data_IF_188981026855
#
_entry.id   IF_188981026855
#
_cell.length_a   1.000
_cell.length_b   1.000
_cell.length_c   1.000
_cell.angle_alpha   90.00
_cell.angle_beta   90.00
_cell.angle_gamma   90.00
#
_symmetry.space_group_name_H-M   'P 1'
#
loop_
_entity.id
_entity.type
_entity.pdbx_description
1 polymer ?
#
# COMPACT_ATOMS: atom_id res chain seq x y z
N UNK A 1 -3.90 16.56 -40.88
CA UNK A 1 -3.19 17.30 -40.09
C UNK A 1 -3.02 17.16 -38.74
N UNK A 2 -1.98 16.82 -37.84
CA UNK A 2 -1.73 16.48 -36.78
C UNK A 2 -1.58 17.84 -35.22
N UNK A 3 -2.25 18.35 -34.95
CA UNK A 3 -1.49 19.49 -34.11
C UNK A 3 -1.21 18.66 -32.29
N UNK A 4 -0.21 18.42 -32.11
CA UNK A 4 0.50 17.84 -30.89
C UNK A 4 -0.33 19.18 -29.92
N UNK A 5 -0.63 18.45 -28.70
CA UNK A 5 -0.83 19.89 -27.31
C UNK A 5 0.38 19.86 -26.94
N UNK A 6 1.02 20.82 -27.03
CA UNK A 6 2.42 21.12 -26.02
C UNK A 6 2.58 20.65 -24.49
N UNK A 7 3.23 19.68 -24.07
CA UNK A 7 3.36 19.31 -22.68
C UNK A 7 4.04 20.68 -22.02
N UNK A 8 3.65 21.28 -20.70
CA UNK A 8 4.08 22.34 -20.24
C UNK A 8 5.52 21.42 -19.36
N UNK A 9 6.35 21.64 -19.80
CA UNK A 9 7.27 21.23 -19.33
C UNK A 9 7.80 21.98 -17.82
N UNK A 10 6.93 22.35 -16.84
CA UNK A 10 7.33 22.37 -15.43
C UNK A 10 8.73 21.95 -14.75
N UNK A 11 9.35 22.40 -13.74
CA UNK A 11 10.64 21.13 -12.79
C UNK A 11 9.80 20.02 -12.34
N UNK A 12 10.44 18.90 -12.34
CA UNK A 12 9.86 17.80 -12.21
C UNK A 12 9.84 17.98 -10.91
N UNK A 13 7.93 18.09 -10.62
CA UNK A 13 7.06 17.50 -9.67
C UNK A 13 7.93 15.89 -9.10
N UNK A 14 8.60 15.23 -7.72
CA UNK A 14 9.18 14.46 -7.50
C UNK A 14 8.01 13.08 -7.49
N UNK A 15 8.19 12.42 -8.49
CA UNK A 15 7.61 11.05 -8.04
C UNK A 15 6.34 10.83 -6.93
N UNK A 16 4.79 10.59 -7.49
CA UNK A 16 3.98 10.59 -6.12
C UNK A 16 5.33 9.21 -5.03
N UNK A 17 5.21 10.11 -4.09
CA UNK A 17 5.79 9.45 -3.04
C UNK A 17 5.32 7.75 -2.86
N UNK A 18 6.39 6.95 -2.71
CA UNK A 18 6.59 5.40 -2.25
C UNK A 18 6.08 5.34 -0.65
N UNK A 19 5.69 5.88 -0.05
CA UNK A 19 4.91 6.32 1.27
C UNK A 19 3.43 6.00 1.14
N UNK A 20 3.32 4.94 2.41
CA UNK A 20 2.11 5.14 2.66
C UNK A 20 1.60 6.13 3.33
N UNK A 21 0.01 6.41 2.76
CA UNK A 21 -0.89 7.71 3.04
C UNK A 21 -1.25 7.36 4.51
N UNK A 22 -1.45 8.36 5.42
CA UNK A 22 -1.70 8.52 6.72
C UNK A 22 -3.14 8.96 6.46
N UNK A 23 -4.33 8.86 7.03
CA UNK A 23 -5.64 8.61 7.31
C UNK A 23 -5.74 10.20 7.74
N UNK A 24 -5.29 10.77 8.97
CA UNK A 24 -4.91 11.91 9.38
C UNK A 24 -3.40 12.59 10.20
N UNK A 25 -2.85 14.00 10.48
CA UNK A 25 -2.04 13.80 10.84
C UNK A 25 -1.76 13.66 12.23
N UNK A 26 -1.16 12.53 12.41
CA UNK A 26 -1.23 12.00 13.73
C UNK A 26 -1.39 10.66 13.99
N UNK A 27 -1.93 10.18 13.21
CA UNK A 27 -2.73 8.96 13.52
C UNK A 27 -1.01 7.42 13.25
N UNK A 28 -1.68 6.94 14.29
CA UNK A 28 -0.52 5.47 14.37
C UNK A 28 -0.57 4.79 12.63
N UNK A 29 -1.26 4.29 12.30
CA UNK A 29 -1.45 3.32 11.30
C UNK A 29 -1.37 4.45 9.98
N UNK A 30 -0.89 3.44 9.55
CA UNK A 30 -0.45 3.40 7.47
C UNK A 30 -1.03 3.23 6.75
N UNK A 31 -1.91 3.48 5.49
CA UNK A 31 -2.90 3.35 4.87
C UNK A 31 -2.11 2.42 3.74
N UNK A 32 -2.20 0.79 3.26
CA UNK A 32 -1.13 0.18 2.42
C UNK A 32 -2.54 0.01 1.10
N UNK A 33 -1.92 0.88 -0.09
CA UNK A 33 -2.94 0.61 -1.62
C UNK A 33 -2.20 -1.05 -2.14
N UNK A 34 -2.91 -1.46 -2.82
CA UNK A 34 -2.34 -2.14 -3.61
C UNK A 34 -2.15 -1.92 -4.93
N UNK A 35 -1.00 -2.14 -5.29
CA UNK A 35 -0.18 -1.78 -6.65
C UNK A 35 -0.57 -2.22 -8.01
N UNK A 36 -2.06 -2.93 -8.17
CA UNK A 36 -2.30 -3.47 -9.12
C UNK A 36 -3.71 -3.95 -8.78
N UNK A 37 -4.38 -3.64 -9.97
CA UNK A 37 -5.87 -4.37 -10.01
C UNK A 37 -5.85 -5.26 -9.65
N UNK A 38 -6.24 -6.25 -8.62
CA UNK A 38 -6.55 -8.15 -8.28
C UNK A 38 -8.08 -7.85 -8.20
N UNK A 39 -8.32 -9.10 -8.88
CA UNK A 39 -9.89 -9.75 -8.67
C UNK A 39 -9.92 -10.43 -7.75
N UNK A 40 -10.25 -10.88 -6.74
CA UNK A 40 -10.93 -11.78 -5.84
C UNK A 40 -11.66 -12.54 -6.11
N UNK A 41 -11.93 -13.90 -6.12
CA UNK A 41 -13.29 -14.92 -5.63
C UNK A 41 -12.98 -15.77 -4.10
N UNK A 42 -14.10 -16.63 -3.73
CA UNK A 42 -13.61 -16.64 -2.71
C UNK A 42 -12.96 -18.17 -2.49
N UNK A 43 -13.22 -18.83 -3.71
CA UNK A 43 -12.46 -19.82 -4.49
C UNK A 43 -11.00 -20.47 -4.58
N UNK A 44 -10.51 -18.84 -4.38
CA UNK A 44 -8.89 -18.58 -4.18
C UNK A 44 -8.37 -19.06 -2.96
N UNK A 45 -8.53 -19.00 -2.30
CA UNK A 45 -8.47 -18.45 -0.56
C UNK A 45 -7.77 -17.44 -0.47
N UNK A 46 -6.53 -17.36 0.12
CA UNK A 46 -5.49 -16.41 0.84
C UNK A 46 -4.66 -16.16 -0.41
N UNK A 47 -5.03 -14.61 -0.90
CA UNK A 47 -4.00 -14.09 -1.62
C UNK A 47 -3.19 -12.68 -1.13
N UNK A 48 -1.62 -13.29 -1.26
CA UNK A 48 -0.95 -12.06 -1.78
C UNK A 48 -0.74 -10.81 -2.50
N UNK A 49 -1.36 -9.65 -2.20
CA UNK A 49 -1.38 -8.56 -2.90
C UNK A 49 -0.30 -7.43 -2.74
N UNK A 50 0.68 -7.50 -3.36
CA UNK A 50 1.39 -6.40 -4.01
C UNK A 50 1.20 -5.17 -3.34
N UNK A 51 1.91 -4.16 -2.60
CA UNK A 51 1.18 -2.80 -2.12
C UNK A 51 2.70 -1.91 -2.01
N UNK A 52 3.75 -2.51 -2.84
CA UNK A 52 4.59 -1.58 -3.75
C UNK A 52 5.62 0.07 -2.61
N UNK A 53 4.75 -0.85 -1.46
CA UNK A 53 5.51 0.05 0.11
C UNK A 53 6.70 -1.00 0.51
N UNK A 54 8.07 0.02 0.57
CA UNK A 54 9.10 -0.43 1.16
C UNK A 54 10.12 -0.20 2.41
N UNK A 55 10.44 -0.33 3.41
CA UNK A 55 11.77 0.41 4.12
C UNK A 55 11.62 -0.29 5.13
N UNK A 56 12.68 -0.31 5.79
CA UNK A 56 12.72 -0.62 7.03
C UNK A 56 11.68 0.19 8.07
N UNK A 57 11.32 -0.72 9.07
CA UNK A 57 10.33 -0.10 10.00
C UNK A 57 10.99 0.92 10.95
N UNK A 58 10.94 1.90 11.36
CA UNK A 58 11.27 2.63 12.61
C UNK A 58 12.46 2.07 13.60
N UNK A 59 13.73 2.44 13.77
CA UNK A 59 14.28 1.22 15.14
C UNK A 59 13.54 0.99 16.05
N UNK A 60 13.25 0.11 16.75
CA UNK A 60 12.60 -0.46 17.83
C UNK A 60 11.32 -0.42 17.80
N UNK A 61 10.67 -0.43 16.61
CA UNK A 61 9.36 -0.82 16.36
C UNK A 61 8.95 -2.00 15.61
N UNK A 62 7.73 -2.45 15.63
CA UNK A 62 7.38 -3.62 15.30
C UNK A 62 5.99 -3.18 14.64
N UNK A 63 5.76 -3.49 13.30
CA UNK A 63 4.49 -3.43 12.25
C UNK A 63 3.53 -4.48 12.55
N UNK A 64 1.86 -3.76 12.66
CA UNK A 64 1.30 -4.63 12.54
C UNK A 64 0.13 -4.31 11.35
N UNK A 65 -0.21 -5.38 10.45
CA UNK A 65 -1.00 -5.63 9.13
C UNK A 65 -1.97 -5.84 10.18
N UNK A 66 -3.27 -4.90 9.52
CA UNK A 66 -4.80 -5.35 10.13
C UNK A 66 -5.83 -5.10 8.82
N UNK A 67 -6.41 -5.23 8.37
CA UNK A 67 -7.46 -5.04 7.42
C UNK A 67 -8.65 -3.66 7.99
N UNK A 68 -8.68 -2.89 7.35
CA UNK A 68 -9.82 -1.48 7.71
C UNK A 68 -10.86 -2.18 7.53
N UNK A 69 -11.78 -1.92 8.80
CA UNK A 69 -13.16 -2.04 9.03
C UNK A 69 -14.22 -2.08 8.10
N UNK A 70 -13.83 -0.93 7.10
CA UNK A 70 -14.92 -0.79 5.54
C UNK A 70 -14.23 -1.87 4.71
N UNK A 71 -13.04 -2.61 4.68
CA UNK A 71 -12.97 -3.38 3.83
C UNK A 71 -14.08 -4.74 4.08
N UNK A 72 -13.89 -5.52 5.21
CA UNK A 72 -14.23 -6.34 6.29
C UNK A 72 -15.83 -6.50 6.31
N UNK A 73 -16.48 -5.33 5.56
CA UNK A 73 -18.11 -4.59 5.55
C UNK A 73 -18.44 -5.49 4.16
N UNK A 74 -17.38 -5.43 3.58
CA UNK A 74 -17.35 -5.79 1.61
C UNK A 74 -16.86 -7.08 1.58
N UNK A 75 -16.80 -7.68 2.40
CA UNK A 75 -16.48 -9.70 2.47
C UNK A 75 -14.98 -9.40 2.01
N UNK A 76 -13.84 -8.34 2.14
CA UNK A 76 -12.29 -8.54 2.09
C UNK A 76 -11.74 -8.39 3.01
N UNK A 77 -11.62 -9.80 3.94
CA UNK A 77 -10.68 -10.74 5.18
C UNK A 77 -9.14 -9.77 4.92
N UNK A 78 -8.06 -9.55 5.56
CA UNK A 78 -7.08 -9.32 5.47
C UNK A 78 -6.52 -10.05 6.44
N UNK A 79 -5.87 -11.30 5.82
CA UNK A 79 -5.02 -11.88 7.35
C UNK A 79 -3.97 -11.13 8.60
N UNK A 80 -4.23 -10.87 9.41
CA UNK A 80 -3.42 -10.12 10.05
C UNK A 80 -1.57 -10.54 10.32
N UNK A 81 -0.91 -9.93 10.06
CA UNK A 81 0.37 -10.00 9.69
C UNK A 81 1.05 -9.04 11.08
N UNK A 82 2.41 -9.82 11.28
CA UNK A 82 3.81 -8.86 11.88
C UNK A 82 4.79 -8.65 10.88
N UNK A 83 5.25 -7.67 10.92
CA UNK A 83 6.12 -6.99 10.10
C UNK A 83 7.46 -6.65 11.01
N UNK A 84 8.47 -7.25 10.91
CA UNK A 84 9.58 -7.17 11.37
C UNK A 84 10.53 -5.57 11.26
N UNK A 85 11.74 -5.08 11.85
CA UNK A 85 12.35 -3.94 11.46
C UNK A 85 13.39 -4.15 10.74
N UNK A 86 13.80 -5.62 10.83
CA UNK A 86 14.93 -5.80 10.03
C UNK A 86 14.49 -6.22 8.08
N UNK A 87 13.60 -6.13 7.97
CA UNK A 87 12.97 -6.68 6.40
C UNK A 87 13.20 -5.59 5.28
N UNK A 88 13.99 -5.55 4.32
CA UNK A 88 13.77 -4.75 3.09
C UNK A 88 13.54 -5.39 2.25
N UNK A 89 12.40 -6.38 2.47
CA UNK A 89 11.04 -6.81 1.59
C UNK A 89 9.66 -6.49 1.53
N UNK A 90 9.57 -6.77 0.63
CA UNK A 90 8.57 -5.44 0.18
C UNK A 90 6.87 -5.88 1.08
N UNK A 91 5.91 -4.78 1.88
CA UNK A 91 4.95 -5.43 2.67
C UNK A 91 4.46 -6.30 2.21
N UNK A 92 3.99 -7.03 2.22
CA UNK A 92 2.89 -8.73 1.69
C UNK A 92 1.92 -8.74 2.58
N UNK A 93 0.73 -7.88 2.35
CA UNK A 93 -0.92 -9.14 2.80
C UNK A 93 -0.62 -10.17 2.49
N UNK A 94 -0.53 -11.36 3.16
CA UNK A 94 -1.16 -12.41 2.75
C UNK A 94 -2.63 -12.28 2.27
#
# INVERSE_FOLDING_TARGET
>A
MRGYPTVPTGPSDPLPSHRPNRISRGDPHLDLCASTGTILTPDMGVQIIPTNTYGPLPEGTIGLLLGRSSDALKGLCITPGVIAPTTPEKFRSC
#
